data_IF_089639242927
#
_entry.id   IF_089639242927
#
_cell.length_a   1.000
_cell.length_b   1.000
_cell.length_c   1.000
_cell.angle_alpha   90.00
_cell.angle_beta   90.00
_cell.angle_gamma   90.00
#
_symmetry.space_group_name_H-M   'P 1'
#
loop_
_entity.id
_entity.type
_entity.pdbx_description
1 polymer ?
#
# COMPACT_ATOMS: atom_id res chain seq x y z
N UNK A 1 18.84 -9.69 -11.28
CA UNK A 1 18.45 -8.36 -10.65
C UNK A 1 17.28 -8.68 -10.81
N UNK A 2 16.53 -9.25 -12.23
CA UNK A 2 14.95 -9.16 -12.36
C UNK A 2 14.48 -9.83 -11.45
N UNK A 3 15.00 -11.03 -10.65
CA UNK A 3 13.84 -11.49 -9.28
C UNK A 3 13.85 -10.56 -8.44
N UNK A 4 14.59 -9.68 -7.89
CA UNK A 4 14.47 -8.68 -7.15
C UNK A 4 13.98 -7.63 -6.94
N UNK A 5 13.70 -7.24 -8.46
CA UNK A 5 12.14 -6.16 -8.35
C UNK A 5 11.36 -7.12 -8.83
N UNK A 6 10.75 -7.98 -9.38
CA UNK A 6 9.28 -9.04 -9.25
C UNK A 6 8.99 -8.87 -7.95
N UNK A 7 10.22 -9.37 -6.38
CA UNK A 7 9.66 -9.48 -5.35
C UNK A 7 9.36 -8.15 -4.69
N UNK A 8 10.44 -7.15 -5.07
CA UNK A 8 9.88 -5.24 -4.50
C UNK A 8 8.45 -5.15 -5.29
N UNK A 9 8.57 -5.63 -6.38
CA UNK A 9 6.73 -4.78 -6.54
C UNK A 9 5.84 -5.82 -6.00
N UNK A 10 5.84 -6.86 -5.50
CA UNK A 10 4.87 -8.00 -4.97
C UNK A 10 4.48 -7.95 -3.96
N UNK A 11 5.81 -7.49 -3.11
CA UNK A 11 6.07 -6.75 -1.31
C UNK A 11 5.20 -5.27 -1.64
N UNK A 12 5.63 -4.52 -2.33
CA UNK A 12 4.63 -3.34 -2.73
C UNK A 12 3.40 -3.52 -2.05
N UNK A 13 2.84 -4.30 -3.38
CA UNK A 13 1.62 -4.46 -3.49
C UNK A 13 1.02 -5.25 -2.45
N UNK A 14 1.44 -6.02 -1.45
CA UNK A 14 0.76 -6.79 -0.31
C UNK A 14 0.81 -5.78 0.54
N UNK A 15 1.97 -4.73 1.30
CA UNK A 15 1.98 -4.42 1.66
C UNK A 15 1.01 -3.13 1.56
N UNK A 16 0.75 -2.29 0.74
CA UNK A 16 -0.11 -1.53 0.17
C UNK A 16 -2.18 -2.12 0.52
N UNK A 17 -2.36 -3.66 0.10
CA UNK A 17 -3.27 -4.12 0.28
C UNK A 17 -3.76 -4.58 1.86
N UNK A 18 -2.76 -4.88 2.49
CA UNK A 18 -2.35 -5.25 3.91
C UNK A 18 -3.17 -3.64 5.14
N UNK A 19 -2.44 -2.54 4.68
CA UNK A 19 -2.88 -1.23 5.12
C UNK A 19 -4.38 -0.74 4.12
N UNK A 20 -4.89 -1.34 2.96
CA UNK A 20 -6.01 -0.30 2.98
C UNK A 20 -7.11 -1.52 3.72
N UNK A 21 -6.78 -2.86 3.89
CA UNK A 21 -7.61 -3.67 4.64
C UNK A 21 -7.94 -3.46 6.12
N UNK A 22 -6.34 -3.17 6.70
CA UNK A 22 -7.13 -2.53 8.22
C UNK A 22 -7.04 -1.08 8.15
N UNK A 23 -6.95 -0.05 7.47
CA UNK A 23 -7.82 1.20 7.26
C UNK A 23 -9.03 0.80 7.20
N UNK A 24 -9.93 0.10 6.37
CA UNK A 24 -11.21 -0.14 6.17
C UNK A 24 -11.22 -1.11 7.74
N UNK A 25 -11.02 -1.71 8.13
CA UNK A 25 -11.44 -2.62 9.26
C UNK A 25 -11.51 -1.64 10.40
N UNK A 26 -10.46 -0.70 11.13
CA UNK A 26 -10.50 0.14 11.80
C UNK A 26 -12.07 1.52 11.66
N UNK A 27 -11.63 1.82 10.44
CA UNK A 27 -12.90 2.76 9.67
C UNK A 27 -14.59 2.64 10.73
N UNK A 28 -14.50 0.71 9.85
CA UNK A 28 -16.00 0.19 9.74
C UNK A 28 -16.10 -0.32 11.55
N UNK A 29 -14.89 -0.71 12.09
CA UNK A 29 -15.23 -1.17 13.21
C UNK A 29 -15.30 -0.35 14.70
N UNK A 30 -14.51 1.05 14.36
CA UNK A 30 -15.03 2.23 15.18
C UNK A 30 -16.60 2.94 14.99
N UNK A 31 -16.80 2.75 13.57
CA UNK A 31 -18.38 2.95 13.49
C UNK A 31 -19.39 2.19 14.40
N UNK A 32 -19.10 0.89 14.12
CA UNK A 32 -20.03 -0.13 14.75
C UNK A 32 -19.64 0.10 16.64
N UNK A 33 -18.80 1.04 17.05
CA UNK A 33 -18.87 1.05 18.50
C UNK A 33 -19.12 2.29 18.84
N UNK A 34 -19.25 3.23 18.30
CA UNK A 34 -19.93 4.50 18.16
C UNK A 34 -18.60 5.20 18.40
N UNK A 35 -17.59 4.77 18.53
CA UNK A 35 -16.65 5.93 18.05
C UNK A 35 -15.96 6.40 17.06
N UNK A 36 -15.71 7.82 17.02
CA UNK A 36 -15.34 8.68 15.65
C UNK A 36 -13.80 8.06 15.08
N UNK A 37 -14.05 7.48 13.69
CA UNK A 37 -12.88 7.39 13.37
C UNK A 37 -11.66 8.13 13.24
N UNK A 38 -10.50 7.68 13.42
CA UNK A 38 -9.30 8.73 14.00
C UNK A 38 -9.05 9.04 12.26
N UNK A 39 -9.17 9.95 11.84
CA UNK A 39 -9.52 10.74 10.25
C UNK A 39 -7.73 11.04 9.90
N UNK A 40 -6.99 11.43 10.84
CA UNK A 40 -5.70 11.27 11.11
C UNK A 40 -4.97 9.94 10.58
N UNK A 41 -5.21 9.23 11.18
CA UNK A 41 -4.88 7.92 10.81
C UNK A 41 -4.77 7.26 9.38
N UNK A 42 -6.14 7.94 8.95
CA UNK A 42 -6.58 7.30 7.63
C UNK A 42 -6.10 7.96 6.80
N UNK A 43 -5.48 9.43 7.06
CA UNK A 43 -5.21 10.31 5.85
C UNK A 43 -3.68 9.91 5.67
N UNK A 44 -2.78 9.12 6.73
CA UNK A 44 -1.48 8.73 6.87
C UNK A 44 -1.64 7.98 5.96
N UNK A 45 -2.19 6.79 6.18
CA UNK A 45 -2.24 5.53 5.37
C UNK A 45 -2.44 5.61 4.41
N UNK A 46 -3.43 6.66 3.79
CA UNK A 46 -3.21 7.12 2.46
C UNK A 46 -1.97 7.37 1.56
N UNK A 47 -1.18 8.58 1.88
CA UNK A 47 -0.01 8.90 2.00
C UNK A 47 1.18 7.56 1.92
N UNK A 48 0.78 6.62 2.85
CA UNK A 48 1.69 5.40 2.71
C UNK A 48 1.39 4.28 1.64
N UNK A 49 0.32 4.15 1.27
CA UNK A 49 -0.70 3.53 0.38
C UNK A 49 -0.10 4.19 -1.12
N UNK A 50 0.02 5.54 -1.21
CA UNK A 50 0.19 5.85 -1.94
C UNK A 50 2.10 5.58 -2.71
N UNK A 51 2.55 5.79 -1.77
CA UNK A 51 4.14 5.59 -1.85
C UNK A 51 4.16 4.21 -2.01
N UNK A 52 4.11 3.85 -1.23
CA UNK A 52 3.75 1.97 -2.15
C UNK A 52 3.72 1.63 -3.50
N UNK A 53 2.54 2.29 -4.06
CA UNK A 53 2.26 2.02 -5.11
C UNK A 53 3.07 2.92 -6.60
N UNK A 54 3.35 4.12 -6.44
CA UNK A 54 4.33 4.33 -6.57
C UNK A 54 6.07 3.62 -6.63
N UNK A 55 6.44 3.45 -5.59
CA UNK A 55 7.35 2.39 -5.68
C UNK A 55 7.14 1.03 -6.44
N UNK A 56 6.21 0.48 -6.49
CA UNK A 56 5.53 -0.67 -6.87
C UNK A 56 5.59 -0.14 -8.85
N UNK A 57 4.87 0.68 -8.72
CA UNK A 57 5.26 1.32 -10.17
C UNK A 57 6.80 1.59 -10.76
N UNK A 58 7.84 1.96 -9.91
CA UNK A 58 8.96 2.42 -10.41
C UNK A 58 9.62 0.83 -10.55
N UNK A 59 9.32 -0.14 -9.45
CA UNK A 59 9.98 -1.53 -9.58
C UNK A 59 9.93 -2.02 -11.11
N UNK A 60 8.92 -1.95 -11.28
CA UNK A 60 7.75 -2.60 -11.99
C UNK A 60 8.71 -1.92 -14.10
N UNK A 61 8.86 -0.30 -13.64
CA UNK A 61 9.13 0.11 -15.02
C UNK A 61 10.72 0.00 -15.16
N UNK A 62 11.40 -0.32 -14.00
CA UNK A 62 13.12 -0.46 -14.07
C UNK A 62 13.37 -1.91 -14.02
N UNK A 63 12.26 -2.82 -13.73
CA UNK A 63 12.01 -4.37 -14.29
C UNK A 63 12.38 -4.58 -15.97
N UNK A 64 11.40 -3.93 -16.80
CA UNK A 64 10.59 -4.29 -17.87
C UNK A 64 11.93 -3.47 -18.73
N UNK A 65 12.57 -2.09 -18.07
CA UNK A 65 13.39 -1.23 -18.86
C UNK A 65 15.40 -2.44 -18.75
N UNK A 66 15.39 -3.35 -17.89
CA UNK A 66 15.91 -4.31 -17.86
C UNK A 66 15.58 -5.24 -19.41
N UNK A 67 14.77 -5.47 -19.71
CA UNK A 67 14.67 -6.40 -20.45
C UNK A 67 14.94 -6.06 -21.48
N UNK A 68 14.89 -4.58 -22.49
CA UNK A 68 15.27 -4.36 -23.65
C UNK A 68 16.84 -4.04 -23.74
#
# INVERSE_FOLDING_TARGET
MEYRYKIAYNVCLLAALLLIYNSINTAFGDGISGKTPDVAVHIVIFFVVMALILAAIYCRYKDMGLKK
#
